data_IF_450413660144
#
_entry.id   IF_450413660144
#
_cell.length_a   1.000
_cell.length_b   1.000
_cell.length_c   1.000
_cell.angle_alpha   90.00
_cell.angle_beta   90.00
_cell.angle_gamma   90.00
#
_symmetry.space_group_name_H-M   'P 1'
#
loop_
_entity.id
_entity.type
_entity.pdbx_description
1 polymer ?
#
# COMPACT_ATOMS: atom_id res chain seq x y z
N UNK A 1 -26.76 -9.19 24.88
CA UNK A 1 -26.15 -9.59 23.85
C UNK A 1 -25.37 -8.58 23.09
N UNK A 2 -24.09 -8.74 23.18
CA UNK A 2 -23.08 -8.26 21.79
C UNK A 2 -23.46 -8.30 20.52
N UNK A 3 -23.91 -7.77 19.78
CA UNK A 3 -23.76 -8.13 18.02
C UNK A 3 -22.46 -8.77 17.70
N UNK A 4 -22.13 -9.48 17.48
CA UNK A 4 -20.72 -9.93 16.87
C UNK A 4 -20.25 -8.61 15.83
N UNK A 5 -19.82 -7.50 16.20
CA UNK A 5 -19.00 -6.91 15.07
C UNK A 5 -18.86 -7.56 13.90
N UNK A 6 -19.02 -7.48 12.53
CA UNK A 6 -18.81 -8.58 11.67
C UNK A 6 -16.61 -8.63 11.40
N UNK A 7 -17.05 -10.07 12.13
CA UNK A 7 -15.32 -10.26 12.61
C UNK A 7 -14.59 -9.99 10.62
N UNK A 8 -15.19 -9.42 9.92
CA UNK A 8 -14.31 -9.28 8.60
C UNK A 8 -14.51 -7.82 7.96
N UNK A 9 -14.55 -7.15 8.82
CA UNK A 9 -14.99 -5.88 8.45
C UNK A 9 -14.39 -4.93 9.63
N UNK A 10 -13.34 -3.40 9.29
CA UNK A 10 -13.62 -3.31 10.59
C UNK A 10 -13.71 -1.09 10.27
N UNK A 11 -14.50 -0.21 10.61
CA UNK A 11 -14.22 1.00 10.06
C UNK A 11 -12.82 1.56 11.22
N UNK A 12 -11.85 2.00 10.79
CA UNK A 12 -10.52 2.91 11.40
C UNK A 12 -10.93 3.97 11.39
N UNK A 13 -11.02 5.22 12.15
CA UNK A 13 -10.78 6.41 11.88
C UNK A 13 -9.74 7.23 13.11
N UNK A 14 -9.02 6.40 13.06
CA UNK A 14 -7.73 7.00 14.20
C UNK A 14 -6.49 6.06 13.31
N UNK A 15 -5.86 6.63 12.27
CA UNK A 15 -4.18 6.24 11.87
C UNK A 15 -4.79 5.08 11.09
N UNK A 16 -5.37 5.21 10.10
CA UNK A 16 -6.12 4.09 8.97
C UNK A 16 -4.77 3.34 8.52
N UNK A 17 -3.86 4.34 8.02
CA UNK A 17 -2.75 3.41 7.39
C UNK A 17 -1.59 3.27 8.23
N UNK A 18 -1.05 3.55 9.29
CA UNK A 18 -0.54 3.13 10.80
C UNK A 18 -1.04 1.80 10.71
N UNK A 19 -2.82 1.71 11.05
CA UNK A 19 -3.16 0.81 11.82
C UNK A 19 -2.70 -0.75 10.64
N UNK A 20 -2.95 -0.31 9.05
CA UNK A 20 -2.53 -1.01 8.18
C UNK A 20 -0.67 -1.34 7.95
N UNK A 21 -0.19 -0.18 7.89
CA UNK A 21 1.41 -0.96 8.29
C UNK A 21 1.88 -1.69 9.55
N UNK A 22 1.24 -1.12 10.73
CA UNK A 22 1.39 -1.94 12.11
C UNK A 22 0.85 -3.73 11.70
N UNK A 23 0.05 -3.88 10.86
CA UNK A 23 -0.29 -5.16 11.08
C UNK A 23 0.66 -6.07 10.37
N UNK A 24 0.95 -5.46 9.28
CA UNK A 24 1.95 -5.67 8.04
C UNK A 24 2.78 -5.51 8.81
N UNK A 25 3.85 -5.04 9.22
CA UNK A 25 5.22 -4.96 10.05
C UNK A 25 5.12 -5.66 11.45
N UNK A 26 4.07 -5.86 12.18
CA UNK A 26 3.80 -6.47 13.37
C UNK A 26 3.91 -8.12 13.17
N UNK A 27 2.17 -7.88 12.60
CA UNK A 27 1.71 -9.75 12.18
C UNK A 27 2.65 -10.58 11.53
N UNK A 28 3.48 -9.70 10.78
CA UNK A 28 4.50 -10.77 9.70
C UNK A 28 3.74 -11.60 8.78
N UNK A 29 2.44 -11.35 7.83
CA UNK A 29 1.84 -12.42 7.59
C UNK A 29 2.94 -12.67 6.36
N UNK A 30 2.53 -14.50 5.86
CA UNK A 30 3.48 -14.93 4.97
C UNK A 30 2.67 -13.94 3.74
N UNK A 31 3.13 -13.19 3.18
CA UNK A 31 2.79 -12.42 2.29
C UNK A 31 3.06 -12.87 1.01
N UNK A 32 2.06 -13.02 -0.28
CA UNK A 32 2.52 -13.79 -1.70
C UNK A 32 2.46 -12.28 -2.66
N UNK A 33 1.83 -11.19 -2.17
CA UNK A 33 1.82 -10.23 -3.00
C UNK A 33 1.38 -9.11 -2.11
N UNK A 34 2.01 -7.44 -1.93
CA UNK A 34 1.12 -6.25 -1.55
C UNK A 34 0.89 -5.35 -2.71
N UNK A 35 -0.14 -4.81 -2.93
CA UNK A 35 -0.92 -4.18 -3.39
C UNK A 35 -0.94 -2.32 -2.74
N UNK A 36 0.00 -1.36 -3.55
CA UNK A 36 -0.49 -0.32 -3.08
C UNK A 36 -0.65 0.59 -4.17
N UNK A 37 -2.31 1.16 -3.70
CA UNK A 37 -2.63 2.32 -4.29
C UNK A 37 -2.55 3.75 -3.73
N UNK A 38 -1.97 4.62 -4.14
CA UNK A 38 -1.72 6.02 -3.52
C UNK A 38 -1.34 6.52 -4.18
N UNK A 39 -2.42 8.14 -4.59
CA UNK A 39 -1.95 8.87 -5.26
C UNK A 39 -0.41 9.85 -4.87
N UNK A 40 -0.47 9.99 -3.76
CA UNK A 40 0.57 10.53 -2.91
C UNK A 40 1.53 9.22 -2.15
N UNK A 41 2.82 9.37 -2.52
CA UNK A 41 3.41 8.64 -1.81
C UNK A 41 5.07 9.09 -1.19
N UNK A 42 5.10 8.83 -0.06
CA UNK A 42 6.43 9.44 0.63
C UNK A 42 7.73 8.38 1.27
N UNK A 43 8.60 8.42 1.19
CA UNK A 43 9.58 7.46 1.84
C UNK A 43 9.20 6.71 3.55
N UNK A 44 8.68 7.69 3.87
CA UNK A 44 8.17 7.72 5.19
C UNK A 44 9.59 7.84 6.42
N UNK A 45 10.79 8.23 5.97
CA UNK A 45 11.50 7.75 6.73
C UNK A 45 11.55 8.96 8.12
N UNK A 46 12.59 8.05 9.09
CA UNK A 46 12.13 8.60 10.80
C UNK A 46 10.74 7.97 11.03
N UNK A 47 9.76 6.96 10.42
CA UNK A 47 9.46 6.41 11.16
C UNK A 47 9.23 5.24 10.97
N UNK A 48 8.16 4.29 12.11
CA UNK A 48 9.01 2.79 12.09
C UNK A 48 8.39 2.13 10.99
N UNK A 49 7.91 2.50 10.18
CA UNK A 49 7.49 1.95 9.43
C UNK A 49 7.90 2.83 7.12
N UNK A 50 9.21 2.54 7.66
CA UNK A 50 9.77 2.94 6.46
C UNK A 50 9.74 2.39 4.96
N UNK A 51 9.53 2.95 4.24
CA UNK A 51 9.05 2.03 3.00
C UNK A 51 10.66 1.37 2.32
N UNK A 52 11.31 1.20 2.64
CA UNK A 52 12.90 1.05 2.44
C UNK A 52 12.90 -0.35 3.15
N UNK A 53 12.76 -0.68 4.61
CA UNK A 53 12.60 -1.82 5.83
C UNK A 53 11.46 -2.53 4.86
N UNK A 54 10.15 -2.19 4.82
CA UNK A 54 9.41 -2.74 3.66
C UNK A 54 9.72 -3.31 2.51
N UNK A 55 10.32 -2.77 1.87
CA UNK A 55 10.77 -3.36 0.51
C UNK A 55 11.82 -4.65 0.51
N UNK A 56 13.26 -4.71 1.52
CA UNK A 56 13.96 -5.22 1.79
C UNK A 56 13.31 -6.17 2.71
N UNK A 57 12.40 -5.96 3.31
CA UNK A 57 11.77 -7.63 4.02
C UNK A 57 10.95 -7.96 2.98
N UNK A 58 10.41 -7.57 2.56
CA UNK A 58 9.55 -8.61 1.15
C UNK A 58 10.53 -8.56 0.20
N UNK A 59 11.83 -8.47 -0.14
CA UNK A 59 12.74 -8.49 -1.10
C UNK A 59 13.81 -10.05 -0.80
N UNK A 60 13.55 -10.26 0.79
CA UNK A 60 14.22 -11.17 1.07
C UNK A 60 13.35 -12.56 0.88
N UNK A 61 11.60 -12.56 0.32
CA UNK A 61 10.82 -13.85 0.18
C UNK A 61 10.87 -13.27 -1.68
N UNK A 62 11.73 -12.75 -2.54
CA UNK A 62 11.10 -11.80 -3.68
C UNK A 62 9.41 -12.10 -3.61
N UNK A 63 8.88 -11.68 -2.89
CA UNK A 63 7.30 -10.94 -2.68
C UNK A 63 7.01 -9.68 -3.72
N UNK A 64 6.19 -9.95 -4.43
CA UNK A 64 5.93 -8.75 -5.11
C UNK A 64 5.47 -7.53 -4.89
N UNK A 65 5.84 -6.32 -4.94
CA UNK A 65 5.02 -5.09 -4.33
C UNK A 65 4.83 -4.70 -5.58
N UNK A 66 3.24 -4.50 -6.08
CA UNK A 66 2.34 -3.74 -7.01
C UNK A 66 2.26 -2.23 -6.20
N UNK A 67 3.12 -1.14 -6.95
CA UNK A 67 2.34 -0.12 -6.28
C UNK A 67 1.62 1.10 -7.69
N UNK A 68 0.75 1.48 -7.75
CA UNK A 68 0.26 2.31 -8.64
C UNK A 68 -0.29 3.69 -7.66
N UNK A 69 0.48 4.90 -8.15
CA UNK A 69 0.64 6.64 -7.94
C UNK A 69 0.16 7.16 -9.15
N UNK A 70 0.62 8.62 -8.39
CA UNK A 70 0.40 9.87 -9.62
C UNK A 70 2.13 9.96 -9.71
N UNK A 71 2.40 10.25 -11.19
CA UNK A 71 3.88 11.05 -11.46
C UNK A 71 3.95 11.98 -10.43
N UNK A 72 5.63 11.84 -10.00
CA UNK A 72 5.78 12.84 -8.77
C UNK A 72 6.28 14.40 -8.99
N UNK A 73 5.40 15.11 -8.25
CA UNK A 73 5.14 16.68 -9.00
C UNK A 73 6.26 17.26 -7.68
N UNK A 74 6.22 16.98 -6.89
CA UNK A 74 6.93 17.52 -5.34
C UNK A 74 8.58 16.64 -4.88
N UNK A 75 9.55 17.20 -4.39
CA UNK A 75 10.45 16.57 -3.87
C UNK A 75 10.34 15.37 -2.84
N UNK A 76 8.91 15.55 -2.29
CA UNK A 76 8.95 14.62 -1.32
C UNK A 76 8.44 13.40 -1.68
N UNK A 77 7.28 13.41 -2.94
CA UNK A 77 6.79 12.26 -3.34
C UNK A 77 7.59 12.16 -4.12
N UNK A 78 8.66 12.52 -4.75
CA UNK A 78 10.30 11.96 -5.37
C UNK A 78 10.78 11.34 -4.74
N UNK A 79 10.93 11.23 -3.45
CA UNK A 79 11.92 10.44 -2.75
C UNK A 79 11.20 9.28 -2.42
N UNK A 80 10.05 9.40 -2.04
CA UNK A 80 9.40 8.15 -1.78
C UNK A 80 9.24 7.06 -3.04
N UNK A 81 8.96 7.53 -4.23
CA UNK A 81 9.22 7.01 -5.53
C UNK A 81 10.57 6.37 -6.05
N UNK A 82 11.41 7.16 -5.69
CA UNK A 82 12.62 7.16 -5.30
C UNK A 82 13.46 5.54 -4.90
N UNK A 83 12.89 5.79 -3.70
CA UNK A 83 13.26 4.32 -2.61
C UNK A 83 12.49 3.43 -3.30
N UNK A 84 10.95 3.57 -3.80
CA UNK A 84 10.69 2.06 -4.00
C UNK A 84 11.13 1.71 -5.70
N UNK A 85 11.86 2.06 -6.79
CA UNK A 85 12.12 1.92 -7.92
C UNK A 85 13.58 0.97 -7.54
N UNK A 86 14.50 1.17 -6.22
CA UNK A 86 15.17 0.66 -5.63
C UNK A 86 15.57 -1.03 -5.89
N UNK A 87 14.05 -1.29 -5.79
CA UNK A 87 14.29 -2.88 -5.51
C UNK A 87 13.57 -3.21 -6.72
N UNK A 88 13.99 -4.79 -7.09
CA UNK A 88 13.99 -5.12 -8.44
C UNK A 88 11.86 -6.41 -7.91
N UNK A 89 11.70 -6.34 -6.60
CA UNK A 89 10.39 -6.88 -6.37
C UNK A 89 9.36 -5.89 -6.42
N UNK A 90 9.93 -4.76 -7.01
CA UNK A 90 8.69 -3.34 -6.98
C UNK A 90 8.32 -2.92 -8.29
N UNK A 91 7.26 -2.96 -8.49
CA UNK A 91 6.66 -2.45 -9.84
C UNK A 91 6.05 -1.32 -9.42
N UNK A 92 6.01 -0.21 -9.97
CA UNK A 92 5.69 1.47 -9.77
C UNK A 92 5.50 1.35 -11.05
N UNK A 93 3.74 2.23 -11.48
CA UNK A 93 3.20 2.75 -12.61
C UNK A 93 2.59 3.94 -11.91
N UNK A 94 2.44 4.86 -12.96
CA UNK A 94 1.78 5.91 -12.91
C UNK A 94 0.58 6.38 -13.69
N UNK A 95 -0.55 6.63 -12.91
CA UNK A 95 -1.86 7.15 -13.21
C UNK A 95 -2.37 8.83 -13.19
N UNK A 96 -2.07 9.62 -13.86
CA UNK A 96 -2.58 11.15 -13.22
C UNK A 96 -4.25 11.25 -13.23
N UNK A 97 -5.32 10.41 -13.24
CA UNK A 97 -6.43 10.53 -12.71
C UNK A 97 -6.41 9.19 -11.42
N UNK A 98 -5.58 9.05 -10.65
CA UNK A 98 -5.48 8.31 -9.74
C UNK A 98 -5.81 9.03 -8.37
N UNK A 99 -7.33 8.86 -7.92
CA UNK A 99 -7.40 9.39 -6.39
C UNK A 99 -7.81 8.40 -5.10
N UNK A 100 -7.84 7.25 -5.80
CA UNK A 100 -8.25 5.92 -4.91
C UNK A 100 -6.77 5.50 -3.87
N UNK A 101 -7.51 5.12 -2.52
CA UNK A 101 -6.12 5.01 -1.71
C UNK A 101 -6.76 3.42 -1.33
N UNK A 102 -5.76 2.48 -1.66
CA UNK A 102 -6.27 1.03 -1.60
C UNK A 102 -4.68 0.73 -0.78
N UNK A 103 -4.87 -0.11 0.11
CA UNK A 103 -3.51 -1.08 -0.20
C UNK A 103 -4.05 -2.91 0.63
N UNK A 104 -3.62 -3.60 -0.01
CA UNK A 104 -3.52 -4.90 0.40
C UNK A 104 -2.67 -6.01 0.63
N UNK A 105 -2.27 -6.44 1.42
CA UNK A 105 -1.51 -7.19 2.17
C UNK A 105 -2.58 -8.82 1.38
N UNK A 106 -1.89 -9.16 0.44
CA UNK A 106 -2.15 -10.54 0.33
C UNK A 106 -1.26 -11.96 0.64
N UNK A 107 -2.14 -12.72 2.08
CA UNK A 107 -1.10 -13.84 1.90
C UNK A 107 -1.99 -15.02 1.62
N UNK A 108 -0.38 -16.06 1.85
CA UNK A 108 -0.65 -17.67 1.54
C UNK A 108 -1.84 -18.07 2.03
N UNK A 109 -2.04 -17.93 3.46
CA UNK A 109 -3.30 -18.12 3.97
C UNK A 109 -4.40 -17.24 3.81
N UNK A 110 -5.33 -17.05 3.04
CA UNK A 110 -6.42 -15.62 3.44
C UNK A 110 -7.02 -15.45 4.10
N UNK A 111 -6.70 -16.12 5.72
CA UNK A 111 -7.42 -15.47 6.75
C UNK A 111 -6.40 -14.77 7.68
N UNK A 112 -5.24 -14.70 6.70
CA UNK A 112 -3.99 -13.50 7.39
C UNK A 112 -3.98 -12.77 6.17
N UNK A 113 -4.87 -12.37 5.07
CA UNK A 113 -4.89 -11.54 3.81
C UNK A 113 -6.04 -10.34 4.59
N UNK A 114 -5.70 -8.83 4.79
CA UNK A 114 -6.39 -7.54 4.97
C UNK A 114 -5.97 -7.02 3.90
N UNK A 115 -7.14 -6.51 3.83
CA UNK A 115 -7.06 -4.95 3.13
C UNK A 115 -7.29 -3.41 3.85
N UNK A 116 -6.68 -1.94 3.28
CA UNK A 116 -7.20 -1.04 4.08
C UNK A 116 -7.98 -0.32 2.43
N UNK A 117 -8.57 0.35 2.56
CA UNK A 117 -9.43 1.69 2.01
C UNK A 117 -9.81 2.72 2.06
N UNK A 118 -9.49 4.03 1.57
CA UNK A 118 -10.17 5.24 2.81
C UNK A 118 -9.39 6.13 2.09
N UNK A 119 -8.96 7.58 3.01
CA UNK A 119 -9.39 8.84 2.50
C UNK A 119 -7.32 8.99 2.47
N UNK A 120 -6.74 8.16 3.54
CA UNK A 120 -5.28 8.23 3.71
C UNK A 120 -4.63 7.62 2.75
N UNK A 121 -3.40 8.49 2.50
CA UNK A 121 -2.35 8.62 1.24
C UNK A 121 -0.86 7.78 2.18
N UNK A 122 0.02 7.23 1.44
CA UNK A 122 1.15 6.91 2.03
C UNK A 122 1.94 7.47 2.05
N UNK A 123 1.64 8.72 2.99
CA UNK A 123 2.20 9.92 3.61
C UNK A 123 2.66 10.19 5.00
N UNK A 124 3.81 10.84 5.05
CA UNK A 124 3.65 10.67 6.95
C UNK A 124 2.84 11.63 7.29
N UNK A 125 2.08 12.85 6.89
CA UNK A 125 0.73 12.78 7.34
C UNK A 125 -0.72 12.25 7.01
N UNK A 126 -0.70 11.45 6.03
CA UNK A 126 -1.52 10.32 5.81
C UNK A 126 -1.45 9.09 7.12
N UNK A 127 -0.20 9.03 7.75
CA UNK A 127 0.09 7.90 8.29
C UNK A 127 -0.01 8.43 10.03
N UNK A 128 0.25 9.66 10.49
CA UNK A 128 0.37 10.43 11.48
C UNK A 128 -0.36 11.34 11.68
N UNK A 129 -0.91 12.25 10.60
CA UNK A 129 -0.75 13.82 11.11
C UNK A 129 -2.16 14.15 10.77
N UNK A 130 -3.17 13.63 9.73
CA UNK A 130 -4.38 13.66 9.57
C UNK A 130 -5.21 13.24 10.03
N UNK A 131 -6.76 13.80 9.90
CA UNK A 131 -7.70 12.89 10.27
C UNK A 131 -8.72 12.23 9.08
N UNK A 132 -8.31 10.77 8.97
CA UNK A 132 -8.15 10.18 7.87
C UNK A 132 -9.61 9.08 8.44
N UNK A 133 -10.44 8.34 7.34
CA UNK A 133 -11.13 7.44 7.73
C UNK A 133 -10.67 6.34 6.57
N UNK A 134 -10.47 5.12 7.29
CA UNK A 134 -10.13 3.98 6.62
C UNK A 134 -11.46 2.16 6.88
N UNK A 135 -11.54 1.63 6.37
CA UNK A 135 -12.36 0.22 6.42
C UNK A 135 -10.98 -0.78 6.32
N UNK A 136 -10.76 -1.54 7.08
CA UNK A 136 -10.05 -2.81 6.96
C UNK A 136 -10.80 -3.69 6.45
N UNK A 137 -10.54 -4.59 5.83
CA UNK A 137 -11.33 -6.07 5.44
C UNK A 137 -10.20 -6.87 6.22
N UNK A 138 -10.98 -7.82 5.91
CA UNK A 138 -10.49 -9.36 6.51
C UNK A 138 -10.08 -10.20 5.60
N UNK A 139 -9.59 -11.13 5.73
CA UNK A 139 -9.41 -12.72 4.79
C UNK A 139 -10.54 -14.01 5.61
N UNK A 140 -11.48 -13.52 6.19
CA UNK A 140 -12.52 -14.04 7.13
C UNK A 140 -13.65 -14.38 6.82
N UNK A 141 -15.03 -15.43 6.51
CA UNK A 141 -15.70 -15.33 6.51
C UNK A 141 -16.33 -14.42 4.98
N UNK A 142 -17.15 -13.66 5.12
CA UNK A 142 -17.50 -12.83 3.89
C UNK A 142 -16.34 -11.89 2.84
N UNK A 143 -15.55 -11.57 4.02
CA UNK A 143 -14.48 -10.01 3.97
C UNK A 143 -13.57 -11.29 2.85
N UNK A 144 -13.54 -12.66 2.35
CA UNK A 144 -12.97 -13.21 1.85
C UNK A 144 -13.18 -12.52 0.01
N UNK A 145 -14.13 -12.60 0.19
CA UNK A 145 -14.47 -12.51 -1.49
C UNK A 145 -14.28 -10.87 -1.92
N UNK A 146 -14.68 -10.03 -0.56
CA UNK A 146 -14.53 -8.49 -0.68
C UNK A 146 -13.21 -8.36 -0.90
N UNK A 147 -12.10 -9.40 -0.30
CA UNK A 147 -10.53 -8.64 -0.24
C UNK A 147 -10.14 -9.27 -1.66
N UNK A 148 -10.95 -10.49 -2.45
CA UNK A 148 -10.10 -10.76 -3.50
C UNK A 148 -10.53 -9.97 -4.45
N UNK A 149 -11.71 -9.13 -4.47
CA UNK A 149 -12.38 -8.25 -5.25
C UNK A 149 -11.50 -6.58 -5.19
N UNK A 150 -11.36 -6.91 -4.42
CA UNK A 150 -10.13 -5.94 -3.66
C UNK A 150 -9.16 -5.67 -4.52
N UNK A 151 -7.96 -7.03 -4.01
CA UNK A 151 -6.98 -7.09 -4.59
C UNK A 151 -6.58 -7.36 -6.09
N UNK A 152 -8.00 -7.72 -6.96
CA UNK A 152 -8.15 -8.13 -8.47
C UNK A 152 -8.08 -6.68 -8.67
N UNK A 153 -9.06 -5.63 -8.18
CA UNK A 153 -9.22 -4.41 -9.23
C UNK A 153 -7.77 -3.90 -8.59
N UNK A 154 -7.22 -3.52 -7.60
CA UNK A 154 -5.61 -3.29 -7.14
C UNK A 154 -4.83 -3.37 -8.81
N UNK A 155 -4.69 -4.68 -9.05
CA UNK A 155 -3.84 -4.95 -9.95
C UNK A 155 -4.22 -4.94 -11.51
N UNK A 156 -5.64 -5.16 -11.59
CA UNK A 156 -6.25 -4.23 -12.64
C UNK A 156 -6.17 -2.72 -13.23
N UNK A 157 -5.68 -2.30 -12.68
CA UNK A 157 -5.40 -0.39 -12.73
C UNK A 157 -4.07 -0.55 -13.32
N UNK A 158 -3.26 -1.58 -13.02
CA UNK A 158 -2.07 -1.32 -13.53
C UNK A 158 -2.12 -1.48 -15.33
N UNK A 159 -3.27 -1.88 -15.42
CA UNK A 159 -3.67 -2.03 -17.42
C UNK A 159 -4.55 -1.03 -18.06
N UNK A 160 -5.04 0.07 -17.08
CA UNK A 160 -5.83 0.85 -17.09
C UNK A 160 -5.40 1.69 -18.17
N UNK A 161 -6.46 2.34 -18.55
CA UNK A 161 -5.73 3.52 -19.90
C UNK A 161 -5.43 4.84 -19.01
N UNK A 162 -3.98 5.39 -19.88
CA UNK A 162 -3.56 6.53 -19.17
C UNK A 162 -2.16 5.62 -17.93
N UNK A 163 -1.94 4.63 -17.95
CA UNK A 163 -1.26 4.31 -17.31
C UNK A 163 -0.03 3.51 -17.48
N UNK A 164 1.19 4.14 -16.71
CA UNK A 164 2.49 4.12 -17.35
C UNK A 164 2.99 3.63 -16.44
N UNK A 165 4.56 3.18 -16.97
CA UNK A 165 5.55 1.85 -15.99
C UNK A 165 6.42 3.72 -15.88
N UNK A 166 6.65 3.18 -14.53
CA UNK A 166 7.39 4.68 -13.56
C UNK A 166 9.55 3.67 -14.06
N UNK A 167 9.79 4.59 -14.94
CA UNK A 167 11.59 4.34 -15.17
C UNK A 167 12.30 4.90 -14.04
N UNK A 168 13.21 4.33 -13.54
CA UNK A 168 14.60 4.81 -12.69
C UNK A 168 14.97 5.66 -13.78
N UNK A 169 15.02 6.69 -13.21
CA UNK A 169 16.08 7.99 -13.25
C UNK A 169 17.27 7.92 -12.76
N UNK A 170 18.61 7.39 -13.06
CA UNK A 170 19.60 7.97 -12.01
C UNK A 170 19.30 9.35 -11.94
N UNK A 171 19.72 9.26 -10.16
CA UNK A 171 20.14 10.93 -10.40
C UNK A 171 21.57 11.57 -11.10
N UNK A 172 21.33 13.06 -11.72
CA UNK A 172 22.43 13.17 -12.33
C UNK A 172 23.22 13.54 -11.17
N UNK A 173 24.69 13.15 -11.73
CA UNK A 173 25.66 13.39 -10.94
C UNK A 173 25.77 14.78 -10.57
N UNK A 174 25.95 15.04 -9.60
CA UNK A 174 26.08 16.80 -9.32
C UNK A 174 27.77 16.95 -9.43
N UNK A 175 27.84 17.59 -10.18
CA UNK A 175 29.49 17.71 -11.13
C UNK A 175 30.02 18.93 -9.72
#
# INVERSE_FOLDING_TARGET
MSIPVQQFARIVTERPVEVFLRKLFVGKPDTEALVIVSPFIGSLAGTRFELRQLCERLGQTNTPIYVLTREPVDDYHREGVAVLLRYDNVEVRYNPALHAKLYVCWARETSEAFALFGSGNLTYPGVQGNIELGMMIFGKGPGRDLLHCLYKWGLDLRTLAGTSVAKYRKPARRT
#
